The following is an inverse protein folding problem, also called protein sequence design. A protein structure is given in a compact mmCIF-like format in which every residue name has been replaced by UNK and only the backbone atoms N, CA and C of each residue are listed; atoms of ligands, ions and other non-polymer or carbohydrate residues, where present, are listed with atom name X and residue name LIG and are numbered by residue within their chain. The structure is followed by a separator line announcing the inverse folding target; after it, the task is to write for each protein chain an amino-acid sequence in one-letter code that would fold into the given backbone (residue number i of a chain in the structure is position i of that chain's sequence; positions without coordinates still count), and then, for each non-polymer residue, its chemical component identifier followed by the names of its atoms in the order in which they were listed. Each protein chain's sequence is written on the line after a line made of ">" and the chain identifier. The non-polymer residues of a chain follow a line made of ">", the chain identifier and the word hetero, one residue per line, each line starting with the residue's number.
data_IF_261142852412
#
_entry.id   IF_261142852412
#
_cell.length_a   1.000
_cell.length_b   1.000
_cell.length_c   1.000
_cell.angle_alpha   90.00
_cell.angle_beta   90.00
_cell.angle_gamma   90.00
#
_symmetry.space_group_name_H-M   'P 1'
#
loop_
_entity.id
_entity.type
_entity.pdbx_description
1 polymer ?
#
# COMPACT_ATOMS: atom_id res chain seq x y z
N UNK A 1 -5.62 12.34 -7.21
CA UNK A 1 -4.90 11.16 -7.45
C UNK A 1 -5.96 10.15 -7.58
N UNK A 2 -5.62 8.87 -7.68
CA UNK A 2 -6.21 7.61 -8.45
C UNK A 2 -6.56 6.55 -7.26
N UNK A 3 -7.01 5.78 -7.37
CA UNK A 3 -7.12 4.91 -6.29
C UNK A 3 -6.91 3.57 -7.32
N UNK A 4 -5.50 2.95 -6.52
CA UNK A 4 -5.25 1.43 -6.62
C UNK A 4 -5.64 0.36 -5.66
N UNK A 5 -6.69 -0.75 -6.43
CA UNK A 5 -7.00 -1.65 -5.64
C UNK A 5 -6.57 -2.85 -6.05
N UNK A 6 -6.79 -3.74 -4.41
CA UNK A 6 -5.89 -4.72 -4.89
C UNK A 6 -6.71 -5.87 -3.95
N UNK A 7 -7.07 -7.04 -4.74
CA UNK A 7 -8.06 -7.84 -4.01
C UNK A 7 -7.24 -9.32 -3.45
N UNK A 8 -5.99 -9.34 -3.72
CA UNK A 8 -4.81 -9.90 -2.86
C UNK A 8 -3.57 -9.67 -2.98
N UNK A 9 -3.75 -8.69 -1.61
CA UNK A 9 -2.91 -7.66 -1.80
C UNK A 9 -1.52 -8.40 -0.76
N UNK A 10 -1.64 -9.65 -0.49
CA UNK A 10 -0.49 -10.51 -0.10
C UNK A 10 0.19 -9.44 1.00
N UNK A 11 1.74 -9.44 1.32
CA UNK A 11 2.08 -8.42 1.74
C UNK A 11 2.88 -7.13 1.47
N UNK A 12 1.61 -6.65 0.65
CA UNK A 12 1.34 -5.40 0.70
C UNK A 12 2.12 -4.43 -0.23
N UNK A 13 2.80 -5.35 -1.55
CA UNK A 13 3.61 -4.67 -2.27
C UNK A 13 2.87 -3.66 -3.28
N UNK A 14 2.25 -4.12 -4.17
CA UNK A 14 1.09 -3.05 -5.02
C UNK A 14 0.80 -1.85 -3.89
N UNK A 15 0.36 -1.66 -2.57
CA UNK A 15 -0.22 -0.56 -1.84
C UNK A 15 1.22 -0.06 -1.37
N UNK A 16 2.34 -0.62 -1.33
CA UNK A 16 3.62 0.68 -0.99
C UNK A 16 3.64 1.77 -2.41
N UNK A 17 3.51 0.60 -3.20
CA UNK A 17 4.35 1.53 -4.65
C UNK A 17 2.90 2.57 -4.92
N UNK A 18 1.74 1.76 -4.54
CA UNK A 18 0.98 3.07 -4.74
C UNK A 18 0.98 4.17 -4.18
N UNK A 19 1.32 4.18 -2.88
CA UNK A 19 1.27 5.26 -1.55
C UNK A 19 3.28 6.11 -1.74
N UNK A 20 3.89 5.75 -2.22
CA UNK A 20 4.87 6.14 -2.82
C UNK A 20 4.60 7.03 -3.65
N UNK A 21 4.10 6.74 -4.68
CA UNK A 21 3.92 7.49 -6.17
C UNK A 21 2.82 8.54 -5.94
N UNK A 22 2.58 8.62 -4.65
CA UNK A 22 1.06 9.44 -4.11
C UNK A 22 -0.19 9.16 -4.77
N UNK A 23 -0.75 7.70 -4.79
CA UNK A 23 -2.19 7.31 -4.99
C UNK A 23 -2.48 6.86 -3.84
N UNK A 24 -4.00 6.72 -3.72
CA UNK A 24 -4.51 6.18 -2.65
C UNK A 24 -4.86 4.80 -2.84
N UNK A 25 -4.66 3.95 -1.46
CA UNK A 25 -4.43 1.98 -1.89
C UNK A 25 -5.64 1.63 -0.93
N UNK A 26 -6.17 0.91 -2.12
CA UNK A 26 -7.32 0.01 -0.93
C UNK A 26 -7.36 -1.34 -1.26
N UNK A 27 -6.53 -2.64 0.07
CA UNK A 27 -6.15 -4.01 -0.21
C UNK A 27 -6.96 -4.84 0.15
N UNK A 28 -7.28 -5.93 -0.23
CA UNK A 28 -8.04 -7.30 0.31
C UNK A 28 -6.67 -8.34 0.67
N UNK A 29 -6.57 -8.90 1.94
CA UNK A 29 -6.14 -10.26 1.95
C UNK A 29 -6.93 -10.82 2.79
N UNK A 30 -6.99 -12.44 2.76
CA UNK A 30 -7.94 -13.38 3.28
C UNK A 30 -6.63 -13.58 4.52
N UNK A 31 -5.49 -14.15 4.45
CA UNK A 31 -4.63 -14.85 5.45
C UNK A 31 -4.31 -13.57 5.87
N UNK A 32 -4.46 -13.66 7.74
CA UNK A 32 -4.31 -12.59 8.61
C UNK A 32 -3.18 -12.03 8.79
N UNK A 33 -2.12 -13.01 9.01
CA UNK A 33 -0.50 -13.03 9.07
C UNK A 33 -0.05 -12.14 7.64
N UNK A 34 -0.47 -12.28 6.13
CA UNK A 34 0.32 -11.57 5.57
C UNK A 34 -0.79 -9.95 5.06
N UNK A 35 -2.25 -10.63 5.99
CA UNK A 35 -2.80 -8.93 6.50
C UNK A 35 -2.10 -7.80 7.46
N UNK A 36 -1.73 -8.27 8.45
CA UNK A 36 -0.80 -8.06 9.64
C UNK A 36 0.25 -7.31 8.85
N UNK A 37 1.18 -8.20 8.18
CA UNK A 37 2.50 -7.55 7.79
C UNK A 37 2.47 -6.85 6.57
N UNK A 38 1.08 -6.53 5.89
CA UNK A 38 1.12 -5.56 4.92
C UNK A 38 0.45 -4.49 5.61
N UNK A 39 0.11 -4.30 6.15
CA UNK A 39 -1.01 -3.13 7.53
C UNK A 39 0.69 -2.42 8.25
N UNK A 40 1.20 -3.31 8.53
CA UNK A 40 2.64 -2.75 9.27
C UNK A 40 3.62 -1.89 8.08
N UNK A 41 3.95 -3.02 6.83
CA UNK A 41 4.91 -2.25 5.88
C UNK A 41 4.27 -0.65 5.00
N UNK A 42 2.62 -0.48 5.23
CA UNK A 42 1.90 0.14 4.68
C UNK A 42 1.91 1.50 5.64
N UNK A 43 2.10 1.57 7.15
CA UNK A 43 2.05 2.34 7.77
C UNK A 43 3.37 3.02 8.05
N UNK A 44 4.33 1.99 8.45
CA UNK A 44 5.86 2.61 8.35
C UNK A 44 6.29 3.71 7.41
N UNK A 45 5.72 3.51 6.01
CA UNK A 45 5.74 4.71 5.27
C UNK A 45 6.30 6.19 5.57
N UNK A 46 7.27 6.83 5.07
CA UNK A 46 7.35 7.82 5.06
C UNK A 46 6.36 8.48 4.38
N UNK A 47 5.69 9.70 4.32
CA UNK A 47 4.61 10.31 3.25
C UNK A 47 5.14 10.60 2.30
N UNK A 48 4.05 10.21 1.19
CA UNK A 48 4.69 10.20 -0.23
C UNK A 48 5.62 11.03 -0.80
N UNK A 49 7.22 10.72 -0.96
CA UNK A 49 7.84 11.55 -1.27
C UNK A 49 7.27 12.89 -2.24
N UNK A 50 7.52 14.21 -1.71
CA UNK A 50 7.30 15.20 -2.54
C UNK A 50 7.72 15.11 -4.32
N UNK A 51 6.80 14.80 -5.31
CA UNK A 51 7.14 14.97 -7.01
C UNK A 51 7.68 15.85 -7.10
N UNK A 52 9.45 15.49 -7.03
CA UNK A 52 10.03 16.45 -7.96
C UNK A 52 9.14 17.03 -9.35
N UNK A 53 8.90 18.13 -8.88
CA UNK A 53 8.64 18.65 -10.53
C UNK A 53 9.06 19.76 -10.91
#
# INVERSE_FOLDING_TARGET
>A
GDVVFDPFMGVGSTGVAALQLGRRFVGIELDPLYFEAATKRIQELPPALPTLM
#
